data_IF_152186434922
#
_entry.id   IF_152186434922
#
_cell.length_a   1.000
_cell.length_b   1.000
_cell.length_c   1.000
_cell.angle_alpha   90.00
_cell.angle_beta   90.00
_cell.angle_gamma   90.00
#
_symmetry.space_group_name_H-M   'P 1'
#
loop_
_entity.id
_entity.type
_entity.pdbx_description
1 polymer ?
#
# COMPACT_ATOMS: atom_id res chain seq x y z
N UNK A 1 -8.94 11.70 26.24
CA UNK A 1 -7.40 12.33 26.11
C UNK A 1 -6.63 11.28 24.87
N UNK A 2 -6.63 10.03 25.18
CA UNK A 2 -6.04 9.16 24.14
C UNK A 2 -6.13 9.63 22.61
N UNK A 3 -7.72 9.61 22.37
CA UNK A 3 -8.32 9.30 21.26
C UNK A 3 -7.38 10.97 20.41
N UNK A 4 -7.64 12.10 20.94
CA UNK A 4 -6.56 13.42 21.05
C UNK A 4 -4.61 13.18 20.15
N UNK A 5 -4.58 12.18 21.07
CA UNK A 5 -3.27 11.88 21.16
C UNK A 5 -2.79 11.17 20.10
N UNK A 6 -3.66 10.30 19.53
CA UNK A 6 -3.72 9.46 18.08
C UNK A 6 -3.76 10.16 17.25
N UNK A 7 -4.94 11.15 16.77
CA UNK A 7 -5.27 11.91 15.91
C UNK A 7 -4.17 12.97 15.17
N UNK A 8 -3.09 13.45 16.53
CA UNK A 8 -2.04 14.08 16.39
C UNK A 8 -1.08 13.84 15.78
N UNK A 9 -0.56 12.36 16.59
CA UNK A 9 0.22 12.01 15.70
C UNK A 9 0.01 11.33 14.49
N UNK A 10 -0.97 11.35 14.46
CA UNK A 10 -1.28 10.32 12.73
C UNK A 10 -1.27 11.99 12.08
N UNK A 11 -1.68 12.64 12.05
CA UNK A 11 -1.57 14.31 11.16
C UNK A 11 -0.20 14.36 11.00
N UNK A 12 0.51 14.41 12.12
CA UNK A 12 2.01 15.05 11.78
C UNK A 12 2.69 14.15 11.30
N UNK A 13 2.53 12.50 11.22
CA UNK A 13 2.96 11.65 10.54
C UNK A 13 2.83 11.88 9.28
N UNK A 14 1.49 12.13 8.62
CA UNK A 14 1.07 12.48 7.41
C UNK A 14 1.94 13.79 7.20
N UNK A 15 1.98 14.95 7.28
CA UNK A 15 2.83 16.29 7.29
C UNK A 15 4.32 15.84 7.08
N UNK A 16 4.93 14.73 8.06
CA UNK A 16 6.59 14.68 7.99
C UNK A 16 6.59 13.70 6.31
N UNK A 17 5.41 12.61 5.88
CA UNK A 17 5.43 11.63 5.16
C UNK A 17 5.65 12.38 3.75
N UNK A 18 4.48 13.53 3.47
CA UNK A 18 4.05 14.48 2.67
C UNK A 18 5.52 15.70 2.31
N UNK A 19 6.01 15.66 3.53
CA UNK A 19 7.33 16.62 3.10
C UNK A 19 8.45 15.78 2.74
N UNK A 20 8.89 14.65 3.23
CA UNK A 20 9.59 13.54 2.96
C UNK A 20 9.73 13.24 1.60
N UNK A 21 9.08 13.63 1.03
CA UNK A 21 8.26 12.88 -1.00
C UNK A 21 9.57 13.99 -1.67
N UNK A 22 9.77 15.32 -0.74
CA UNK A 22 10.44 16.41 -1.61
C UNK A 22 11.80 16.36 -1.70
N UNK A 23 12.61 14.74 -0.88
CA UNK A 23 13.96 14.50 -0.56
C UNK A 23 14.03 12.96 -1.15
N UNK A 24 13.87 12.86 -2.63
CA UNK A 24 14.42 12.20 -2.80
C UNK A 24 15.27 10.31 -2.10
N UNK A 25 16.08 10.99 -1.31
CA UNK A 25 16.41 9.76 -0.50
C UNK A 25 16.12 9.33 0.64
N UNK A 26 15.22 10.60 1.19
CA UNK A 26 14.76 9.88 2.70
C UNK A 26 12.97 9.48 1.63
N UNK A 27 12.84 9.50 0.38
CA UNK A 27 11.49 8.92 -0.17
C UNK A 27 11.91 7.46 -0.04
N UNK A 28 13.54 6.98 -0.73
CA UNK A 28 13.33 5.51 -0.55
C UNK A 28 13.87 4.70 0.34
N UNK A 29 14.24 5.57 1.75
CA UNK A 29 14.25 4.64 3.24
C UNK A 29 13.15 4.75 3.58
N UNK A 30 12.05 5.47 3.65
CA UNK A 30 10.99 5.49 4.57
C UNK A 30 10.20 4.72 3.47
N UNK A 31 10.14 4.18 2.00
CA UNK A 31 9.81 3.12 0.99
C UNK A 31 10.06 1.63 1.71
N UNK A 32 11.25 1.85 1.68
CA UNK A 32 11.95 0.51 1.93
C UNK A 32 11.18 0.31 3.70
N UNK A 33 10.80 0.79 4.60
CA UNK A 33 10.67 0.67 6.24
C UNK A 33 9.28 0.48 5.63
N UNK A 34 8.28 1.43 5.16
CA UNK A 34 6.96 1.04 5.10
C UNK A 34 6.20 -0.41 4.27
N UNK A 35 6.94 -1.09 3.38
CA UNK A 35 6.88 -2.31 2.98
C UNK A 35 6.74 -3.34 3.83
N UNK A 36 7.30 -3.60 4.86
CA UNK A 36 7.57 -4.44 6.24
C UNK A 36 6.24 -3.93 7.15
N UNK A 37 5.76 -2.63 7.33
CA UNK A 37 5.08 -2.06 7.98
C UNK A 37 3.43 -2.17 7.72
N UNK A 38 3.70 -2.08 6.45
CA UNK A 38 2.19 -2.06 5.85
C UNK A 38 1.43 -4.02 5.57
N UNK A 39 2.72 -4.86 5.14
CA UNK A 39 2.61 -6.13 6.21
C UNK A 39 1.85 -6.45 7.18
N UNK A 40 2.69 -5.86 8.26
CA UNK A 40 2.35 -6.16 9.51
C UNK A 40 0.94 -5.39 9.90
N UNK A 41 0.78 -3.63 9.78
CA UNK A 41 -0.14 -3.60 9.85
C UNK A 41 -1.77 -4.07 9.01
N UNK A 42 -1.35 -4.73 7.75
CA UNK A 42 -2.32 -5.13 7.36
C UNK A 42 -2.60 -6.32 7.87
N UNK A 43 -2.06 -7.52 8.01
CA UNK A 43 -1.94 -8.55 9.23
C UNK A 43 -2.74 -8.56 10.42
N UNK A 44 -2.44 -7.21 11.08
CA UNK A 44 -2.88 -6.90 12.57
C UNK A 44 -4.57 -6.80 11.74
N UNK A 45 -5.03 -5.87 11.19
CA UNK A 45 -6.26 -5.45 10.58
C UNK A 45 -7.03 -6.25 10.48
N UNK A 46 -6.72 -7.44 9.36
CA UNK A 46 -7.08 -8.88 8.83
C UNK A 46 -7.32 -9.64 10.14
N UNK A 47 -6.60 -10.23 10.91
CA UNK A 47 -7.09 -10.23 12.52
C UNK A 47 -7.87 -10.06 13.22
N UNK A 48 -7.68 -8.59 13.50
CA UNK A 48 -8.98 -7.70 14.63
C UNK A 48 -10.31 -8.22 13.74
N UNK A 49 -10.24 -8.44 12.17
CA UNK A 49 -11.56 -8.53 11.68
C UNK A 49 -12.60 -10.15 11.54
N UNK A 50 -11.48 -10.91 11.75
CA UNK A 50 -11.95 -12.46 12.07
C UNK A 50 -11.99 -13.12 13.25
N UNK A 51 -12.51 -12.69 13.90
CA UNK A 51 -13.33 -12.71 15.26
C UNK A 51 -13.64 -14.57 15.54
N UNK A 52 -14.53 -14.60 14.67
CA UNK A 52 -14.98 -15.43 14.51
C UNK A 52 -14.82 -17.31 14.31
N UNK A 53 -13.31 -16.96 14.05
CA UNK A 53 -12.64 -17.59 13.36
C UNK A 53 -11.75 -18.67 14.70
N UNK A 54 -11.79 -20.25 14.28
CA UNK A 54 -10.10 -21.01 15.04
C UNK A 54 -8.96 -19.77 14.93
N UNK A 55 -8.21 -19.71 16.14
CA UNK A 55 -6.73 -19.05 15.81
C UNK A 55 -6.44 -19.10 15.09
N UNK A 56 -5.84 -20.15 14.63
CA UNK A 56 -4.75 -20.92 13.75
C UNK A 56 -5.24 -20.42 11.77
N UNK A 57 -6.58 -20.51 11.70
CA UNK A 57 -7.37 -19.65 10.23
C UNK A 57 -7.23 -18.37 10.37
N UNK A 58 -7.81 -17.72 11.70
CA UNK A 58 -7.68 -16.00 11.52
C UNK A 58 -6.11 -15.79 11.38
N UNK A 59 -5.07 -16.22 12.07
CA UNK A 59 -3.16 -15.73 11.44
C UNK A 59 -3.32 -16.58 10.36
N UNK A 60 -3.27 -17.55 9.76
CA UNK A 60 -3.05 -18.11 8.60
C UNK A 60 -3.54 -17.01 7.30
N UNK A 61 -5.08 -16.70 7.73
CA UNK A 61 -5.66 -15.62 6.62
C UNK A 61 -4.90 -14.12 6.79
N UNK A 62 -4.96 -13.76 7.86
CA UNK A 62 -4.36 -12.44 7.98
C UNK A 62 -3.08 -11.84 7.68
N UNK A 63 -1.88 -13.09 7.89
CA UNK A 63 -0.60 -13.08 7.31
C UNK A 63 -0.91 -12.70 6.18
N UNK A 64 -1.31 -14.33 4.99
CA UNK A 64 -1.64 -14.13 3.49
C UNK A 64 -2.16 -13.26 2.98
N UNK A 65 -3.51 -13.39 3.57
CA UNK A 65 -4.36 -12.07 2.25
C UNK A 65 -3.76 -10.64 2.81
N UNK A 66 -4.44 -10.84 4.35
CA UNK A 66 -3.98 -9.22 5.04
C UNK A 66 -2.59 -8.88 4.39
N UNK A 67 -1.65 -8.94 5.65
CA UNK A 67 0.13 -8.92 5.25
C UNK A 67 0.39 -8.84 3.97
N UNK A 68 0.15 -10.07 3.40
CA UNK A 68 0.65 -10.41 1.84
C UNK A 68 0.05 -9.31 0.90
N UNK A 69 -1.02 -9.27 0.93
CA UNK A 69 -1.76 -8.18 -0.35
C UNK A 69 -1.29 -6.71 0.30
N UNK A 70 -1.01 -6.10 1.74
CA UNK A 70 -0.86 -4.72 2.13
C UNK A 70 0.57 -5.04 1.51
N UNK A 71 1.65 -5.52 2.25
CA UNK A 71 2.89 -5.57 1.34
C UNK A 71 3.10 -5.63 -0.56
N UNK A 72 2.56 -6.65 -0.47
CA UNK A 72 2.73 -6.44 -2.07
C UNK A 72 2.03 -5.37 -2.87
N UNK A 73 1.09 -4.40 -2.03
CA UNK A 73 0.76 -2.77 -2.66
C UNK A 73 1.85 -1.71 -2.68
N UNK A 74 2.63 -1.85 -1.34
CA UNK A 74 2.95 -1.14 -1.09
C UNK A 74 4.75 -1.14 -1.95
N UNK A 75 4.68 -2.73 -1.78
CA UNK A 75 6.03 -2.86 -2.50
C UNK A 75 5.74 -2.48 -4.57
N UNK A 76 4.48 -2.87 -4.92
CA UNK A 76 4.20 -1.90 -6.39
C UNK A 76 4.74 -0.76 -6.33
N UNK A 77 3.97 0.55 -5.15
CA UNK A 77 4.31 1.77 -5.29
C UNK A 77 5.59 2.00 -5.06
N UNK A 78 6.43 1.28 -4.18
CA UNK A 78 7.88 1.81 -4.13
C UNK A 78 8.66 1.69 -5.24
N UNK A 79 8.37 0.21 -6.29
CA UNK A 79 8.68 -0.11 -7.37
C UNK A 79 8.67 1.61 -7.93
N UNK A 80 7.03 1.73 -8.41
CA UNK A 80 7.15 2.29 -9.39
C UNK A 80 7.56 4.38 -9.14
N UNK A 81 7.80 3.93 -7.61
CA UNK A 81 8.43 5.16 -7.45
C UNK A 81 9.76 5.39 -7.49
N UNK A 82 10.47 4.32 -7.55
CA UNK A 82 11.98 4.09 -8.08
C UNK A 82 12.13 4.12 -9.95
N UNK A 83 11.16 3.48 -10.63
CA UNK A 83 10.78 3.61 -11.84
C UNK A 83 10.85 5.18 -12.05
N UNK A 84 9.87 5.82 -11.14
CA UNK A 84 9.73 7.09 -11.85
C UNK A 84 11.30 7.98 -11.24
N UNK A 85 11.66 8.00 -10.42
CA UNK A 85 12.69 8.95 -9.94
C UNK A 85 14.08 8.57 -11.05
N UNK A 86 14.33 7.19 -11.30
CA UNK A 86 15.41 6.83 -12.41
C UNK A 86 15.07 7.59 -13.63
N UNK A 87 13.75 7.83 -14.47
CA UNK A 87 13.47 8.24 -15.64
C UNK A 87 13.20 9.88 -15.31
N UNK A 88 12.58 9.98 -14.36
CA UNK A 88 12.19 11.53 -14.07
C UNK A 88 13.28 12.84 -13.29
N UNK A 89 14.34 11.94 -12.46
CA UNK A 89 14.82 12.38 -11.79
C UNK A 89 14.10 12.70 -10.17
N UNK A 90 12.77 11.77 -10.08
CA UNK A 90 12.20 12.38 -9.11
C UNK A 90 10.79 13.52 -9.07
N UNK A 91 10.97 14.19 -10.20
CA UNK A 91 9.51 15.19 -10.90
C UNK A 91 8.48 14.16 -10.90
N UNK A 92 8.81 13.19 -11.08
CA UNK A 92 7.29 12.31 -11.47
C UNK A 92 6.60 11.30 -9.79
N UNK A 93 7.28 11.90 -9.09
CA UNK A 93 6.93 10.87 -7.72
C UNK A 93 5.25 11.85 -7.31
N UNK A 94 5.27 13.19 -7.05
CA UNK A 94 4.38 13.91 -6.46
C UNK A 94 3.13 13.23 -7.27
N UNK A 95 3.56 12.96 -8.88
CA UNK A 95 2.08 12.19 -9.58
C UNK A 95 1.66 11.56 -9.23
N UNK A 96 2.53 10.54 -8.90
CA UNK A 96 2.34 8.78 -8.74
C UNK A 96 1.59 8.84 -6.92
N UNK A 97 2.12 9.90 -6.18
CA UNK A 97 1.37 10.15 -4.53
C UNK A 97 0.22 10.51 -5.30
N UNK A 98 0.14 11.55 -5.53
CA UNK A 98 -1.29 12.10 -5.61
C UNK A 98 -2.33 10.60 -6.19
N UNK A 99 -1.41 10.14 -7.49
CA UNK A 99 -2.63 9.13 -7.67
C UNK A 99 -2.77 7.88 -6.63
N UNK A 100 -1.88 7.70 -5.95
CA UNK A 100 -1.91 6.74 -4.68
C UNK A 100 -2.63 7.11 -3.52
N UNK A 101 -2.73 8.24 -3.29
CA UNK A 101 -3.57 9.16 -2.30
C UNK A 101 -5.30 8.67 -3.10
N UNK A 102 -5.35 9.29 -4.46
CA UNK A 102 -6.30 9.41 -4.91
C UNK A 102 -7.57 7.55 -4.92
N UNK A 103 -6.17 7.43 -5.18
CA UNK A 103 -6.57 5.52 -5.54
C UNK A 103 -7.27 4.74 -4.05
N UNK A 104 -6.34 5.15 -2.63
CA UNK A 104 -6.83 4.96 -1.45
C UNK A 104 -8.23 5.65 -1.13
N UNK A 105 -8.38 6.63 -1.49
CA UNK A 105 -9.08 7.71 -0.83
C UNK A 105 -10.77 7.05 -1.72
N UNK A 106 -10.99 6.83 -2.86
CA UNK A 106 -11.89 6.46 -3.85
C UNK A 106 -11.76 4.49 -3.53
N UNK A 107 -11.13 3.78 -2.74
CA UNK A 107 -11.53 2.58 -2.42
C UNK A 107 -11.75 2.67 -1.00
N UNK A 108 -11.40 3.86 -0.24
CA UNK A 108 -11.76 3.88 1.23
C UNK A 108 -13.78 4.38 1.19
N UNK A 109 -13.56 4.81 0.51
CA UNK A 109 -15.24 5.63 0.16
C UNK A 109 -16.10 4.80 -0.18
N UNK A 110 -15.32 3.50 -1.43
CA UNK A 110 -16.20 2.64 -2.09
C UNK A 110 -16.38 1.62 -0.73
N UNK A 111 -15.53 1.24 0.00
CA UNK A 111 -15.86 0.14 0.95
C UNK A 111 -16.73 0.69 2.28
N UNK A 112 -16.74 2.35 2.27
CA UNK A 112 -18.18 2.39 3.57
C UNK A 112 -19.36 2.39 2.61
N UNK A 113 -19.29 2.93 1.60
CA UNK A 113 -20.82 2.95 0.69
C UNK A 113 -21.20 1.70 -0.12
N UNK A 114 -20.05 0.61 -0.81
CA UNK A 114 -20.86 -0.26 -0.86
C UNK A 114 -19.50 -1.50 -0.95
N UNK A 115 -19.67 -1.94 0.05
CA UNK A 115 -17.95 -2.98 0.30
C UNK A 115 -17.63 -4.07 -0.75
N UNK A 116 -18.94 -4.68 -1.52
CA UNK A 116 -18.87 -5.58 -2.43
C UNK A 116 -18.28 -5.60 -3.68
N UNK A 117 -18.85 -3.91 -4.37
CA UNK A 117 -17.97 -3.12 -5.34
C UNK A 117 -16.29 -2.69 -4.39
N UNK A 118 -16.21 -2.81 -3.68
CA UNK A 118 -14.98 -2.68 -3.41
C UNK A 118 -13.84 -3.76 -3.39
N UNK A 119 -14.56 -4.86 -2.49
CA UNK A 119 -14.16 -6.48 -2.95
C UNK A 119 -13.38 -6.44 -4.68
N UNK A 120 -14.36 -6.42 -5.28
CA UNK A 120 -14.41 -6.53 -6.50
C UNK A 120 -13.45 -5.52 -7.10
N UNK A 121 -13.33 -4.79 -6.80
CA UNK A 121 -11.83 -2.87 -7.47
C UNK A 121 -10.71 -3.82 -6.79
N UNK A 122 -10.61 -4.28 -5.85
CA UNK A 122 -9.49 -4.48 -4.93
C UNK A 122 -8.84 -5.78 -5.54
N UNK A 123 -10.03 -6.86 -6.27
CA UNK A 123 -9.39 -8.02 -6.83
C UNK A 123 -8.69 -8.17 -8.38
N UNK A 124 -9.08 -6.91 -9.06
CA UNK A 124 -9.41 -6.66 -10.01
C UNK A 124 -7.97 -5.88 -10.30
N UNK A 125 -7.76 -5.09 -9.37
CA UNK A 125 -6.44 -4.07 -9.22
C UNK A 125 -5.27 -4.98 -9.00
N UNK A 126 -5.20 -6.15 -7.79
CA UNK A 126 -4.14 -7.22 -7.55
C UNK A 126 -4.11 -8.06 -8.73
N UNK A 127 -5.31 -8.39 -9.40
CA UNK A 127 -5.15 -9.16 -10.82
C UNK A 127 -4.71 -8.10 -11.95
N UNK A 128 -4.33 -6.95 -12.17
CA UNK A 128 -3.60 -5.85 -13.21
C UNK A 128 -2.65 -5.75 -12.93
N UNK A 129 -1.93 -5.56 -11.51
CA UNK A 129 -0.57 -5.71 -10.77
C UNK A 129 0.12 -6.85 -11.27
N UNK A 130 -0.19 -7.67 -10.86
CA UNK A 130 0.22 -9.17 -11.04
C UNK A 130 0.46 -9.35 -12.39
N UNK A 131 -0.37 -9.38 -13.18
CA UNK A 131 -0.52 -9.25 -14.79
C UNK A 131 0.73 -8.41 -15.54
N UNK A 132 0.61 -7.30 -15.01
CA UNK A 132 1.56 -6.09 -14.99
C UNK A 132 2.88 -6.57 -14.64
N UNK A 133 3.61 -7.08 -13.59
CA UNK A 133 4.82 -7.79 -13.18
C UNK A 133 5.16 -8.41 -14.01
N UNK A 134 4.21 -9.42 -14.01
CA UNK A 134 4.32 -10.53 -14.85
C UNK A 134 4.63 -10.06 -16.51
N UNK A 135 4.19 -9.40 -16.94
CA UNK A 135 4.58 -9.10 -18.00
C UNK A 135 5.55 -8.44 -18.31
N UNK A 136 6.28 -7.44 -17.37
CA UNK A 136 7.81 -6.18 -17.25
C UNK A 136 8.39 -7.62 -17.72
N UNK A 137 8.51 -8.73 -16.64
CA UNK A 137 9.72 -9.90 -15.67
C UNK A 137 9.39 -10.65 -17.20
N UNK A 138 8.75 -11.13 -18.10
CA UNK A 138 8.68 -11.99 -19.30
C UNK A 138 9.79 -10.88 -20.42
N UNK A 139 9.39 -9.59 -20.81
CA UNK A 139 10.25 -8.69 -21.93
C UNK A 139 11.40 -8.67 -21.10
N UNK A 140 11.81 -8.65 -19.78
CA UNK A 140 13.29 -8.85 -19.27
C UNK A 140 13.97 -10.11 -19.68
N UNK A 141 13.42 -10.56 -19.70
CA UNK A 141 14.24 -12.49 -19.93
C UNK A 141 13.94 -12.77 -21.43
N UNK A 142 13.48 -11.73 -21.93
CA UNK A 142 13.62 -12.26 -23.79
C UNK A 142 14.90 -11.86 -24.53
N UNK A 143 15.38 -10.38 -23.40
CA UNK A 143 16.92 -9.89 -23.95
C UNK A 143 18.05 -10.44 -23.13
#
# INVERSE_FOLDING_TARGET
SSDVCSSDLLGVASIVESISYLVPYVDHVLDTIAVPLAGVAGTMVMASTLSDMSPALTWALAIVAGGGAAATIRGAAATTRVASTATTGGLGNPVVSVAETGTAVGLSLLAIFSPIFAVIALVIGLLMLIWAVSKIKGRVNRR
#
